data_IF_543132258998
#
_entry.id   IF_543132258998
#
_cell.length_a   1.000
_cell.length_b   1.000
_cell.length_c   1.000
_cell.angle_alpha   90.00
_cell.angle_beta   90.00
_cell.angle_gamma   90.00
#
_symmetry.space_group_name_H-M   'P 1'
#
loop_
_entity.id
_entity.type
_entity.pdbx_description
1 polymer ?
#
# COMPACT_ATOMS: atom_id res chain seq x y z
N UNK A 1 18.97 50.90 21.73
CA UNK A 1 18.38 50.25 20.74
C UNK A 1 18.50 48.75 21.24
N UNK A 2 18.00 48.02 21.59
CA UNK A 2 18.43 46.59 21.77
C UNK A 2 17.18 45.66 21.01
N UNK A 3 18.40 45.05 20.16
CA UNK A 3 17.53 44.31 18.80
C UNK A 3 16.98 42.95 19.53
N UNK A 4 15.92 42.92 19.77
CA UNK A 4 15.24 41.07 20.19
C UNK A 4 15.80 40.30 19.12
N UNK A 5 17.03 39.28 19.46
CA UNK A 5 16.78 38.21 18.90
C UNK A 5 15.57 37.53 18.56
N UNK A 6 15.46 37.36 17.56
CA UNK A 6 13.53 36.71 17.12
C UNK A 6 14.50 35.23 17.00
N UNK A 7 15.85 35.09 16.47
CA UNK A 7 16.56 34.01 16.84
C UNK A 7 16.10 32.51 17.81
N UNK A 8 16.05 33.24 18.68
CA UNK A 8 15.26 32.65 20.33
C UNK A 8 14.35 31.87 20.29
N UNK A 9 13.16 32.75 20.06
CA UNK A 9 11.99 32.36 19.62
C UNK A 9 11.42 31.38 19.31
N UNK A 10 12.03 31.49 17.96
CA UNK A 10 11.98 30.32 16.95
C UNK A 10 11.67 28.82 17.77
N UNK A 11 13.19 28.76 18.47
CA UNK A 11 14.00 27.57 18.54
C UNK A 11 13.12 27.30 20.18
N UNK A 12 12.66 27.96 20.94
CA UNK A 12 11.16 27.75 21.65
C UNK A 12 10.14 27.21 21.73
N UNK A 13 9.82 27.37 20.59
CA UNK A 13 8.08 27.45 19.81
C UNK A 13 8.33 26.05 19.09
N UNK A 14 9.38 25.49 18.99
CA UNK A 14 9.46 24.17 18.37
C UNK A 14 9.50 23.38 19.62
N UNK A 15 9.85 23.47 20.72
CA UNK A 15 9.26 22.62 21.92
C UNK A 15 8.37 22.22 22.57
N UNK A 16 7.00 23.05 22.25
CA UNK A 16 5.42 22.98 22.10
C UNK A 16 4.80 22.46 21.08
N UNK A 17 5.18 21.94 20.33
CA UNK A 17 4.63 21.39 19.34
C UNK A 17 4.85 19.78 19.72
N UNK A 18 4.23 19.04 21.03
CA UNK A 18 4.47 17.53 20.47
C UNK A 18 3.08 17.12 19.16
N UNK A 19 3.63 17.15 18.04
CA UNK A 19 3.05 16.75 17.03
C UNK A 19 2.66 14.94 17.71
N UNK A 20 1.55 14.97 18.34
CA UNK A 20 1.54 13.48 18.70
C UNK A 20 1.43 13.23 17.49
N UNK A 21 2.41 12.24 17.44
CA UNK A 21 2.60 10.56 16.85
C UNK A 21 1.30 10.51 16.37
N UNK A 22 0.80 10.67 14.78
CA UNK A 22 -0.63 10.56 14.56
C UNK A 22 -0.63 8.73 14.98
N UNK A 23 -1.87 8.83 15.34
CA UNK A 23 -2.23 7.49 15.95
C UNK A 23 -2.20 6.36 15.11
N UNK A 24 -1.50 5.32 15.18
CA UNK A 24 -0.75 3.79 14.21
C UNK A 24 -2.03 3.78 13.17
N UNK A 25 -2.03 4.28 12.33
CA UNK A 25 -2.96 4.58 11.51
C UNK A 25 -3.44 3.20 11.04
N UNK A 26 -2.70 2.28 10.89
CA UNK A 26 -2.98 0.59 10.26
C UNK A 26 -2.66 -0.46 11.34
N UNK A 27 -2.87 0.03 12.49
CA UNK A 27 -2.42 -0.84 13.65
C UNK A 27 -3.32 -2.45 13.33
N UNK A 28 -2.00 -3.17 13.80
CA UNK A 28 -2.14 -4.82 13.44
C UNK A 28 -3.03 -5.13 11.85
N UNK A 29 -2.75 -4.20 10.58
CA UNK A 29 -3.04 -4.80 10.05
C UNK A 29 -1.85 -5.88 9.23
N UNK A 30 -2.48 -5.99 8.55
CA UNK A 30 -1.80 -7.58 7.95
C UNK A 30 -1.23 -7.00 6.85
N UNK A 31 -0.01 -6.98 6.29
CA UNK A 31 0.19 -6.37 5.05
C UNK A 31 0.55 -7.60 4.11
N UNK A 32 0.24 -7.93 2.74
CA UNK A 32 1.45 -8.60 1.92
C UNK A 32 1.84 -8.01 0.95
N UNK A 33 2.80 -7.74 0.43
CA UNK A 33 3.65 -6.80 0.22
C UNK A 33 4.53 -8.32 -0.82
N UNK A 34 4.40 -7.86 -2.54
CA UNK A 34 5.94 -8.31 -2.86
C UNK A 34 6.22 -6.98 -3.78
N UNK A 35 7.93 -7.09 -4.45
CA UNK A 35 8.52 -6.55 -4.86
C UNK A 35 9.62 -6.77 -5.53
N UNK A 36 10.33 -6.77 -6.41
CA UNK A 36 11.32 -7.36 -6.72
C UNK A 36 12.86 -6.55 -6.31
N UNK A 37 12.57 -5.33 -6.39
CA UNK A 37 13.60 -4.16 -5.82
C UNK A 37 13.48 -4.23 -4.27
N UNK A 38 15.04 -4.54 -3.88
CA UNK A 38 15.38 -5.16 -2.36
C UNK A 38 15.35 -3.66 -1.50
N UNK A 39 15.56 -2.35 -2.36
CA UNK A 39 15.52 -0.75 -1.64
C UNK A 39 13.87 -0.68 -1.50
N UNK A 40 13.23 -0.38 -2.55
CA UNK A 40 11.91 -0.05 -2.70
C UNK A 40 11.05 -1.03 -1.81
N UNK A 41 10.88 -2.07 -2.02
CA UNK A 41 10.33 -3.28 -0.79
C UNK A 41 11.23 -2.94 0.55
N UNK A 42 11.96 -2.91 0.66
CA UNK A 42 12.77 -2.17 2.59
C UNK A 42 11.92 -0.58 2.55
N UNK A 43 12.00 0.54 2.07
CA UNK A 43 11.30 1.75 2.03
C UNK A 43 9.61 1.69 2.39
N UNK A 44 9.31 0.83 1.48
CA UNK A 44 7.65 0.71 1.42
C UNK A 44 7.23 -0.25 2.82
N UNK A 45 8.08 -1.30 3.19
CA UNK A 45 7.69 -2.17 4.17
C UNK A 45 8.07 -1.12 5.85
N UNK A 46 8.85 -0.58 5.60
CA UNK A 46 9.58 0.43 6.38
C UNK A 46 8.31 1.56 7.01
N UNK A 47 7.48 1.86 6.43
CA UNK A 47 6.55 2.82 5.98
C UNK A 47 5.20 2.41 6.38
N UNK A 48 5.31 1.50 6.25
CA UNK A 48 3.99 0.56 6.95
C UNK A 48 3.80 0.26 7.83
N UNK A 49 5.31 -0.15 8.73
CA UNK A 49 5.85 -0.43 9.61
C UNK A 49 5.76 0.64 10.34
N UNK A 50 6.23 1.75 10.41
CA UNK A 50 5.59 2.59 10.90
C UNK A 50 4.95 2.98 11.02
N UNK A 51 3.53 2.80 10.35
CA UNK A 51 2.35 3.38 10.83
C UNK A 51 1.07 2.56 11.32
N UNK A 52 2.43 1.21 12.04
CA UNK A 52 1.25 0.11 13.02
C UNK A 52 1.29 -0.89 11.75
N UNK A 53 1.12 -1.20 10.91
CA UNK A 53 0.81 -2.42 10.08
C UNK A 53 2.11 -3.75 10.02
N UNK A 54 1.88 -4.99 10.43
CA UNK A 54 2.57 -6.24 10.18
C UNK A 54 2.44 -6.45 8.49
N UNK A 55 3.99 -6.18 8.58
CA UNK A 55 3.99 -6.59 6.90
C UNK A 55 5.09 -7.42 6.46
N UNK A 56 4.75 -8.56 6.04
CA UNK A 56 5.08 -10.16 4.87
C UNK A 56 5.42 -9.38 3.57
N UNK A 57 6.78 -9.26 3.47
CA UNK A 57 7.22 -9.38 1.94
C UNK A 57 7.71 -9.94 1.19
N UNK A 58 7.64 -10.21 0.02
CA UNK A 58 8.48 -11.06 -1.08
C UNK A 58 8.96 -10.37 -2.19
N UNK A 59 9.82 -11.63 -2.55
CA UNK A 59 10.35 -10.87 -3.78
C UNK A 59 9.91 -11.24 -5.08
N UNK A 60 9.09 -12.25 -5.15
CA UNK A 60 8.03 -12.27 -6.39
C UNK A 60 6.83 -12.92 -6.25
N UNK A 61 6.29 -12.85 -7.22
CA UNK A 61 5.04 -13.15 -7.31
C UNK A 61 4.14 -14.09 -7.05
N UNK A 62 5.44 -15.12 -7.03
CA UNK A 62 4.96 -16.99 -6.91
C UNK A 62 5.22 -17.18 -5.10
N UNK A 63 6.32 -16.87 -4.89
CA UNK A 63 6.08 -16.47 -3.17
C UNK A 63 5.18 -15.99 -2.46
N UNK A 64 4.45 -14.80 -3.39
CA UNK A 64 3.07 -14.02 -2.64
C UNK A 64 1.94 -14.82 -2.68
N UNK A 65 1.62 -15.55 -3.95
CA UNK A 65 0.87 -16.77 -4.02
C UNK A 65 0.75 -17.63 -2.91
N UNK A 66 1.84 -18.18 -3.01
CA UNK A 66 2.10 -19.14 -2.06
C UNK A 66 1.85 -19.15 -0.11
N UNK A 67 2.53 -18.27 -0.17
CA UNK A 67 2.12 -17.31 1.18
C UNK A 67 1.29 -17.09 1.22
N UNK A 68 0.23 -16.71 0.19
CA UNK A 68 -1.40 -15.99 0.40
C UNK A 68 -1.79 -17.14 0.70
N UNK A 69 -1.93 -18.62 -0.39
CA UNK A 69 -2.80 -19.67 -0.15
C UNK A 69 -2.37 -20.41 1.18
N UNK A 70 -1.41 -19.86 1.52
CA UNK A 70 -1.32 -21.17 3.53
C UNK A 70 -1.64 -20.23 4.54
N UNK A 71 -1.49 -18.67 4.54
CA UNK A 71 -2.18 -18.07 5.27
C UNK A 71 -3.13 -16.94 5.00
N UNK A 72 -3.87 -17.46 3.88
CA UNK A 72 -5.52 -16.13 3.49
C UNK A 72 -6.25 -15.46 4.33
N UNK A 73 -5.77 -16.15 5.54
CA UNK A 73 -7.59 -15.38 6.73
C UNK A 73 -6.39 -14.47 7.22
N UNK A 74 -4.93 -14.41 7.28
CA UNK A 74 -3.72 -13.51 7.87
C UNK A 74 -4.45 -12.22 7.36
N UNK A 75 -4.15 -12.27 5.87
CA UNK A 75 -4.00 -10.86 5.72
C UNK A 75 -5.13 -9.92 4.87
N UNK A 76 -5.15 -8.68 5.83
CA UNK A 76 -6.14 -7.64 5.45
C UNK A 76 -5.92 -6.80 3.91
N UNK A 77 -4.90 -6.73 3.80
CA UNK A 77 -4.64 -6.24 2.51
C UNK A 77 -3.26 -6.72 1.58
N UNK A 78 -3.48 -6.67 0.02
CA UNK A 78 -2.01 -7.19 -0.84
C UNK A 78 -2.23 -6.51 -1.42
N UNK A 79 -0.22 -6.02 -1.50
CA UNK A 79 -0.02 -4.90 -2.35
C UNK A 79 1.32 -5.72 -3.44
N UNK A 80 0.81 -5.96 -4.39
CA UNK A 80 1.86 -6.16 -5.73
C UNK A 80 2.56 -5.03 -6.75
N UNK A 81 3.82 -5.22 -6.80
CA UNK A 81 4.42 -4.99 -8.18
C UNK A 81 3.68 -5.19 -8.95
N UNK A 82 3.67 -4.95 -10.55
CA UNK A 82 3.12 -5.30 -11.71
C UNK A 82 4.12 -5.92 -11.93
N UNK A 83 5.75 -5.40 -12.52
CA UNK A 83 6.88 -6.51 -12.77
C UNK A 83 7.69 -6.81 -11.87
N UNK A 84 7.78 -8.29 -11.45
CA UNK A 84 8.19 -9.01 -11.06
C UNK A 84 8.89 -10.13 -12.03
N UNK A 85 10.03 -11.38 -11.68
CA UNK A 85 10.43 -12.59 -12.51
C UNK A 85 9.09 -13.67 -11.77
N UNK A 86 9.24 -14.72 -12.37
CA UNK A 86 8.65 -15.51 -12.23
C UNK A 86 6.95 -15.43 -12.66
N UNK A 87 6.57 -14.84 -11.64
CA UNK A 87 5.28 -14.50 -11.47
C UNK A 87 5.02 -13.00 -11.52
N UNK A 88 4.14 -12.27 -12.38
CA UNK A 88 3.81 -11.02 -12.06
C UNK A 88 2.86 -10.35 -11.14
N UNK A 89 2.59 -8.99 -11.26
CA UNK A 89 1.69 -8.66 -10.43
C UNK A 89 0.46 -8.88 -10.77
N UNK A 90 -0.09 -8.80 -12.06
CA UNK A 90 -1.04 -9.23 -12.59
C UNK A 90 -1.89 -10.82 -12.51
N UNK A 91 -0.81 -11.47 -12.86
CA UNK A 91 -0.90 -13.28 -12.60
C UNK A 91 -0.82 -13.40 -11.10
N UNK A 92 -0.13 -13.32 -10.55
CA UNK A 92 -0.29 -13.15 -9.16
C UNK A 92 -1.98 -12.56 -8.19
N UNK A 93 -2.31 -11.23 -8.40
CA UNK A 93 -3.52 -10.77 -8.36
C UNK A 93 -4.67 -11.65 -9.13
N UNK A 94 -4.32 -12.22 -9.93
CA UNK A 94 -5.70 -12.99 -10.75
C UNK A 94 -5.66 -14.32 -10.08
N UNK A 95 -4.83 -15.12 -9.55
CA UNK A 95 -4.62 -16.19 -8.78
C UNK A 95 -5.06 -15.94 -7.77
N UNK A 96 -4.72 -15.32 -6.94
CA UNK A 96 -5.60 -14.54 -5.52
C UNK A 96 -6.94 -14.45 -5.67
N UNK A 97 -7.33 -13.35 -6.19
CA UNK A 97 -9.01 -13.64 -6.74
C UNK A 97 -9.52 -13.77 -7.00
N UNK A 98 -9.09 -15.21 -7.74
CA UNK A 98 -9.94 -16.69 -8.01
C UNK A 98 -10.32 -17.23 -6.58
N UNK A 99 -9.54 -17.02 -5.73
CA UNK A 99 -9.59 -18.28 -4.09
C UNK A 99 -10.10 -17.02 -3.13
N UNK A 100 -9.60 -15.88 -3.18
CA UNK A 100 -10.43 -14.88 -2.62
C UNK A 100 -10.81 -13.37 -2.65
N UNK A 101 -11.80 -13.73 -3.34
CA UNK A 101 -12.88 -12.55 -4.47
C UNK A 101 -12.88 -11.58 -3.71
N UNK A 102 -12.60 -11.01 -2.24
CA UNK A 102 -12.87 -9.55 -1.84
C UNK A 102 -12.14 -9.05 -1.02
N UNK A 103 -10.70 -9.90 -1.13
CA UNK A 103 -9.61 -9.09 -0.29
C UNK A 103 -8.87 -7.79 -1.31
N UNK A 104 -8.67 -6.50 -0.68
CA UNK A 104 -7.99 -5.37 -1.43
C UNK A 104 -6.75 -5.72 -1.94
N UNK A 105 -6.45 -5.33 -2.88
CA UNK A 105 -5.45 -5.92 -3.97
C UNK A 105 -5.11 -4.35 -4.61
N UNK A 106 -3.96 -3.70 -4.29
CA UNK A 106 -2.78 -3.03 -4.85
C UNK A 106 -2.09 -2.74 -5.56
N UNK A 107 -2.12 -2.31 -6.93
CA UNK A 107 -0.82 -2.49 -8.03
C UNK A 107 -0.44 -1.17 -7.69
N UNK A 108 1.20 -1.63 -7.28
CA UNK A 108 2.59 -0.88 -6.98
C UNK A 108 3.19 -0.65 -8.19
N UNK A 109 3.62 0.05 -9.13
CA UNK A 109 4.38 -0.03 -10.32
C UNK A 109 5.16 1.23 -10.98
N UNK A 110 6.10 0.76 -11.65
CA UNK A 110 6.98 2.28 -12.50
C UNK A 110 6.29 2.29 -13.49
N UNK A 111 5.15 1.78 -13.71
CA UNK A 111 4.54 2.19 -15.19
C UNK A 111 3.26 3.27 -15.50
N UNK A 112 3.29 3.83 -16.99
CA UNK A 112 2.50 4.52 -16.97
C UNK A 112 0.66 3.73 -16.90
N UNK A 113 0.07 4.46 -15.73
CA UNK A 113 -1.53 3.75 -15.85
C UNK A 113 -2.22 4.08 -16.72
N UNK A 114 -2.12 5.04 -17.93
CA UNK A 114 -2.46 5.16 -18.94
C UNK A 114 -2.48 3.38 -20.12
N UNK A 115 -0.97 3.01 -19.46
CA UNK A 115 -1.24 1.54 -20.59
C UNK A 115 -1.57 0.42 -19.63
N UNK A 116 -0.98 0.44 -18.29
CA UNK A 116 -1.77 -1.07 -17.46
C UNK A 116 -2.91 -0.64 -16.70
N UNK A 117 -3.75 -0.10 -17.17
CA UNK A 117 -5.57 0.59 -15.80
C UNK A 117 -6.29 -0.62 -16.52
N UNK A 118 -6.38 -1.03 -18.08
CA UNK A 118 -7.11 -2.28 -18.42
C UNK A 118 -7.07 -3.55 -18.07
N UNK A 119 -5.43 -3.91 -18.15
CA UNK A 119 -5.26 -4.98 -17.23
C UNK A 119 -5.16 -4.88 -15.75
N UNK A 120 -4.83 -4.15 -15.06
CA UNK A 120 -5.28 -3.74 -13.38
C UNK A 120 -6.82 -3.83 -13.15
N UNK A 121 -7.37 -3.93 -13.92
CA UNK A 121 -8.86 -3.67 -13.73
C UNK A 121 -9.62 -5.37 -13.97
N UNK A 122 -8.72 -5.75 -15.04
CA UNK A 122 -8.97 -7.17 -15.44
C UNK A 122 -8.40 -8.38 -14.38
N UNK A 123 -7.38 -8.01 -13.70
CA UNK A 123 -6.75 -8.88 -12.74
C UNK A 123 -7.65 -8.65 -11.28
N UNK A 124 -8.78 -7.56 -11.16
CA UNK A 124 -9.71 -7.45 -10.00
C UNK A 124 -8.92 -6.52 -9.01
N UNK A 125 -7.90 -5.40 -9.42
CA UNK A 125 -7.27 -4.63 -8.58
C UNK A 125 -7.83 -3.50 -8.26
N UNK A 126 -7.50 -3.18 -6.97
CA UNK A 126 -8.57 -2.16 -6.52
C UNK A 126 -8.37 -0.82 -6.23
N UNK A 127 -6.54 -0.96 -6.14
CA UNK A 127 -5.88 0.43 -6.73
C UNK A 127 -4.51 0.47 -6.96
N UNK A 128 -4.38 1.18 -7.80
CA UNK A 128 -3.14 1.44 -8.74
C UNK A 128 -2.04 2.55 -7.76
N UNK A 129 -0.75 2.55 -7.34
CA UNK A 129 0.32 3.44 -6.58
C UNK A 129 1.65 3.46 -7.53
N UNK A 130 1.61 4.49 -8.02
CA UNK A 130 3.13 4.95 -8.78
C UNK A 130 4.04 4.85 -8.09
N UNK A 131 5.08 4.04 -8.54
CA UNK A 131 6.61 4.00 -7.32
C UNK A 131 7.23 5.35 -7.12
N UNK A 132 6.47 6.89 -7.45
CA UNK A 132 7.28 7.79 -7.57
C UNK A 132 6.76 8.00 -5.91
N UNK A 133 8.17 8.79 -5.19
CA UNK A 133 7.76 9.24 -4.15
C UNK A 133 6.75 9.76 -3.26
N UNK A 134 6.18 10.49 -4.02
CA UNK A 134 4.94 11.68 -3.61
C UNK A 134 3.84 10.60 -3.56
N UNK A 135 3.63 9.91 -4.34
CA UNK A 135 3.05 8.68 -4.89
C UNK A 135 2.74 7.04 -3.91
N UNK A 136 3.92 6.79 -3.01
CA UNK A 136 4.13 5.61 -1.93
C UNK A 136 4.09 6.48 -0.75
N UNK A 137 4.36 7.86 -0.62
CA UNK A 137 3.87 8.89 0.80
C UNK A 137 1.58 8.80 1.02
N UNK A 138 1.35 8.25 -0.05
CA UNK A 138 -0.34 8.21 -0.09
C UNK A 138 -0.59 6.71 0.27
N UNK A 139 0.28 5.77 0.23
CA UNK A 139 -0.18 4.19 0.65
C UNK A 139 -1.04 4.07 1.98
N UNK A 140 -0.65 4.60 2.79
CA UNK A 140 -0.69 4.69 4.15
C UNK A 140 -2.80 5.11 4.17
N UNK A 141 -3.01 6.04 3.03
CA UNK A 141 -4.22 6.62 2.88
C UNK A 141 -5.35 5.76 2.05
N UNK A 142 -4.57 5.31 1.12
CA UNK A 142 -4.97 3.99 0.37
C UNK A 142 -5.50 2.96 1.23
N UNK A 143 -4.70 2.29 1.80
CA UNK A 143 -4.80 0.95 2.47
C UNK A 143 -5.76 1.36 3.30
N UNK A 144 -6.08 2.70 4.29
CA UNK A 144 -7.01 2.99 4.97
C UNK A 144 -8.45 2.90 4.29
N UNK A 145 -8.35 3.57 3.26
CA UNK A 145 -9.20 3.85 2.20
C UNK A 145 -10.36 2.16 1.87
N UNK A 146 -9.14 1.11 1.37
CA UNK A 146 -9.62 0.07 1.60
C UNK A 146 -10.07 -0.65 2.31
N UNK A 147 -9.76 -1.14 3.62
CA UNK A 147 -9.64 -1.72 5.02
C UNK A 147 -10.57 -1.38 5.83
N UNK A 148 -10.86 0.24 5.96
CA UNK A 148 -11.93 0.40 6.75
C UNK A 148 -13.39 -0.43 5.92
N UNK A 149 -13.76 -1.12 6.96
CA UNK A 149 -15.08 -1.66 6.45
C UNK A 149 -16.83 -1.05 6.63
N UNK A 150 -16.39 0.29 6.99
CA UNK A 150 -17.41 1.36 6.29
C UNK A 150 -17.63 1.95 4.75
N UNK A 151 -16.14 1.63 4.05
CA UNK A 151 -16.55 2.34 2.80
C UNK A 151 -16.26 0.87 1.95
N UNK A 152 -15.75 -0.13 1.77
CA UNK A 152 -15.90 -1.32 1.15
C UNK A 152 -16.68 -2.49 1.51
N UNK A 153 -17.39 -2.69 0.65
CA UNK A 153 -18.48 -3.84 0.79
C UNK A 153 -17.79 -5.42 0.12
N UNK A 154 -17.45 -6.09 0.87
CA UNK A 154 -16.70 -7.40 0.19
C UNK A 154 -17.69 -8.29 -0.82
N UNK A 155 -18.82 -7.69 -0.06
CA UNK A 155 -20.51 -8.50 -1.38
C UNK A 155 -20.18 -7.96 -2.60
N UNK A 156 -19.87 -6.77 -2.70
CA UNK A 156 -20.02 -6.03 -4.14
C UNK A 156 -19.09 -6.69 -5.24
N UNK A 157 -19.60 -7.18 -6.10
CA UNK A 157 -18.74 -7.16 -7.71
C UNK A 157 -17.31 -6.02 -7.80
N UNK A 158 -16.41 -6.50 -7.88
CA UNK A 158 -15.17 -5.74 -7.99
C UNK A 158 -15.44 -5.24 -9.52
N UNK A 159 -15.48 -5.71 -10.44
CA UNK A 159 -15.92 -5.75 -11.68
C UNK A 159 -16.55 -4.81 -12.14
N UNK A 160 -17.58 -4.04 -11.82
CA UNK A 160 -18.42 -2.59 -11.61
C UNK A 160 -17.19 -1.22 -11.10
N UNK A 161 -16.45 -1.54 -10.63
CA UNK A 161 -15.90 -0.86 -9.69
C UNK A 161 -14.15 0.18 -10.56
N UNK A 162 -13.87 1.16 -10.54
CA UNK A 162 -12.83 1.70 -10.87
C UNK A 162 -11.73 1.90 -9.35
N UNK A 163 -10.62 1.41 -9.78
CA UNK A 163 -9.79 1.29 -9.14
C UNK A 163 -8.92 2.92 -8.67
N UNK A 164 -9.06 2.88 -7.38
CA UNK A 164 -8.11 4.03 -7.03
C UNK A 164 -6.90 4.38 -7.18
N UNK A 165 -6.81 5.63 -8.08
CA UNK A 165 -5.40 6.18 -9.07
C UNK A 165 -4.72 6.59 -8.45
N UNK A 166 -3.49 6.37 -7.95
CA UNK A 166 -2.52 7.55 -7.32
C UNK A 166 -1.08 7.12 -8.08
N UNK A 167 -1.20 8.24 -9.79
CA UNK A 167 -0.48 7.71 -10.82
C UNK A 167 0.75 9.24 -10.67
#
# INVERSE_FOLDING_TARGET
MMVGNVRTLIQSLFRSMSVAEPASRLDGLHVLYADDSPILRKMVKRRLVDAGAIVYDYEDGEQAVRAFDELAHVFDIVLLDLDMPKLDGLGAASAIRQRHPTVPIIAVSGENILLVQGAVVQAGMNAFVSKRPECISQLVSVIINLTCRSLWKPESSWQDKQPIIVA
#
